data_IF_837602423414
#
_entry.id   IF_837602423414
#
_cell.length_a   1.000
_cell.length_b   1.000
_cell.length_c   1.000
_cell.angle_alpha   90.00
_cell.angle_beta   90.00
_cell.angle_gamma   90.00
#
_symmetry.space_group_name_H-M   'P 1'
#
loop_
_entity.id
_entity.type
_entity.pdbx_description
1 polymer ?
#
# COMPACT_ATOMS: atom_id res chain seq x y z
N UNK A 1 53.19 70.45 -26.40
CA UNK A 1 52.23 69.98 -25.41
C UNK A 1 51.47 69.08 -25.63
N UNK A 2 52.28 67.75 -25.56
CA UNK A 2 50.87 66.16 -25.67
C UNK A 2 50.50 66.32 -24.90
N UNK A 3 48.96 66.49 -24.64
CA UNK A 3 48.29 65.87 -23.51
C UNK A 3 47.73 64.43 -23.50
N UNK A 4 48.11 63.43 -22.64
CA UNK A 4 47.71 61.62 -23.04
C UNK A 4 46.50 62.04 -21.65
N UNK A 5 45.50 61.71 -22.50
CA UNK A 5 44.35 60.92 -21.44
C UNK A 5 44.33 59.40 -21.67
N UNK A 6 44.20 59.55 -20.05
CA UNK A 6 44.06 58.10 -19.50
C UNK A 6 42.95 57.22 -19.98
N UNK A 7 43.40 55.99 -20.62
CA UNK A 7 41.91 54.88 -20.68
C UNK A 7 41.21 54.42 -19.77
N UNK A 8 40.28 54.89 -19.31
CA UNK A 8 39.29 54.20 -18.05
C UNK A 8 38.67 52.40 -18.68
N UNK A 9 39.57 51.74 -18.31
CA UNK A 9 39.14 50.59 -18.45
C UNK A 9 37.66 49.79 -17.81
N UNK A 10 36.57 50.15 -17.83
CA UNK A 10 35.30 49.39 -17.21
C UNK A 10 35.48 48.15 -17.40
N UNK A 11 35.76 47.15 -16.30
CA UNK A 11 35.60 45.74 -16.28
C UNK A 11 33.93 45.52 -15.98
N UNK A 12 33.27 45.17 -16.98
CA UNK A 12 31.75 45.31 -16.79
C UNK A 12 31.77 43.37 -15.66
N UNK A 13 31.91 43.08 -14.50
CA UNK A 13 31.44 41.80 -14.17
C UNK A 13 30.54 41.14 -14.29
N UNK A 14 29.79 40.41 -14.80
CA UNK A 14 28.64 39.67 -15.53
C UNK A 14 29.10 38.83 -13.82
N UNK A 15 28.11 38.68 -13.53
CA UNK A 15 28.00 37.92 -11.91
C UNK A 15 26.34 36.66 -12.86
N UNK A 16 27.08 35.68 -13.14
CA UNK A 16 25.90 34.60 -13.68
C UNK A 16 25.17 34.05 -12.06
N UNK A 17 24.16 34.53 -12.01
CA UNK A 17 23.49 33.58 -10.91
C UNK A 17 23.20 32.33 -11.37
N UNK A 18 23.64 31.27 -11.53
CA UNK A 18 23.01 29.77 -11.58
C UNK A 18 22.01 29.45 -10.46
N UNK A 19 20.94 29.97 -10.92
CA UNK A 19 19.92 29.48 -9.87
C UNK A 19 19.78 27.65 -10.00
N UNK A 20 20.54 27.04 -8.73
CA UNK A 20 20.05 25.88 -8.30
C UNK A 20 18.74 25.60 -8.63
N UNK A 21 18.10 24.92 -9.37
CA UNK A 21 16.74 24.36 -9.28
C UNK A 21 16.89 22.95 -8.47
N UNK A 22 17.21 23.23 -7.23
CA UNK A 22 16.52 21.91 -6.29
C UNK A 22 15.62 21.22 -6.89
N UNK A 23 16.30 20.32 -7.50
CA UNK A 23 14.57 19.03 -7.48
C UNK A 23 14.29 18.64 -6.24
N UNK A 24 13.38 18.92 -5.79
CA UNK A 24 13.33 18.07 -4.16
C UNK A 24 12.57 16.75 -5.33
N UNK A 25 13.37 15.67 -5.01
CA UNK A 25 12.78 13.87 -5.69
C UNK A 25 12.05 13.45 -4.33
N UNK A 26 10.57 13.90 -5.03
CA UNK A 26 9.00 13.59 -4.08
C UNK A 26 9.27 11.93 -3.68
N UNK A 27 10.44 11.73 -2.69
CA UNK A 27 10.36 10.13 -2.36
C UNK A 27 9.17 9.70 -2.14
N UNK A 28 8.56 8.83 -3.08
CA UNK A 28 7.62 8.34 -3.27
C UNK A 28 7.32 7.74 -1.44
N UNK A 29 6.17 7.78 -0.94
CA UNK A 29 5.66 7.48 0.17
C UNK A 29 5.21 5.83 0.71
N UNK A 30 6.19 5.24 1.37
CA UNK A 30 6.29 4.24 1.82
C UNK A 30 4.64 3.77 2.07
N UNK A 31 4.68 2.23 2.03
CA UNK A 31 3.58 1.51 2.64
C UNK A 31 3.74 1.31 3.93
N UNK A 32 2.90 2.28 4.78
CA UNK A 32 3.44 1.63 6.63
C UNK A 32 1.74 0.68 6.82
N UNK A 33 2.63 -0.57 7.84
CA UNK A 33 1.66 -1.13 8.11
C UNK A 33 2.09 -1.25 9.87
N UNK A 34 1.42 -0.28 10.67
CA UNK A 34 0.59 -0.79 12.10
C UNK A 34 0.35 -2.16 12.65
N UNK A 35 0.96 -3.15 13.76
CA UNK A 35 0.73 -3.52 14.12
C UNK A 35 -0.25 -3.30 15.37
N UNK A 36 -1.57 -2.94 15.31
CA UNK A 36 -1.91 -2.57 16.95
C UNK A 36 -2.46 -3.21 17.92
N UNK A 37 -2.37 -4.74 17.44
CA UNK A 37 -2.44 -5.98 18.13
C UNK A 37 -1.89 -7.11 18.02
N UNK A 38 -1.84 -8.18 18.85
CA UNK A 38 -0.81 -9.22 18.29
C UNK A 38 -1.32 -10.35 19.35
N UNK A 39 -1.40 -11.45 19.36
CA UNK A 39 -1.91 -12.46 20.10
C UNK A 39 -1.42 -14.14 19.81
N UNK A 40 -0.37 -14.45 20.10
CA UNK A 40 0.00 -15.71 20.12
C UNK A 40 -0.64 -16.92 21.07
N UNK A 41 -0.90 -18.28 19.77
CA UNK A 41 -1.70 -19.13 20.09
C UNK A 41 -3.15 -18.77 20.94
N UNK A 42 -3.97 -18.12 20.04
CA UNK A 42 -5.40 -18.07 20.69
C UNK A 42 -6.28 -19.54 20.67
N UNK A 43 -6.52 -19.29 22.15
CA UNK A 43 -7.12 -20.69 22.67
C UNK A 43 -8.18 -21.27 20.67
N UNK A 44 -8.16 -22.84 20.71
CA UNK A 44 -9.03 -22.76 19.44
C UNK A 44 -8.00 -22.91 18.11
N UNK A 45 -6.28 -22.38 18.27
CA UNK A 45 -5.53 -21.69 16.95
C UNK A 45 -4.49 -22.12 17.30
N UNK A 46 -3.79 -23.07 18.18
CA UNK A 46 -2.80 -23.24 18.58
C UNK A 46 -1.71 -23.41 17.33
N UNK A 47 -0.35 -23.30 17.13
CA UNK A 47 0.38 -22.62 15.72
C UNK A 47 0.31 -21.59 15.23
N UNK A 48 -0.63 -20.55 15.69
CA UNK A 48 -1.08 -19.67 15.19
C UNK A 48 -0.83 -17.91 15.92
N UNK A 49 -0.45 -17.37 15.64
CA UNK A 49 -0.86 -15.90 15.70
C UNK A 49 -1.89 -15.16 15.20
N UNK A 50 -2.49 -14.15 16.04
CA UNK A 50 -3.19 -13.44 15.21
C UNK A 50 -3.18 -11.67 15.46
N UNK A 51 -3.21 -11.28 14.23
CA UNK A 51 -2.63 -10.01 14.48
C UNK A 51 -4.10 -9.12 14.29
N UNK A 52 -3.64 -7.69 14.14
CA UNK A 52 -4.61 -6.47 14.02
C UNK A 52 -3.83 -5.60 13.44
N UNK A 53 -3.93 -5.13 12.19
CA UNK A 53 -3.31 -4.17 11.67
C UNK A 53 -3.86 -2.65 10.77
N UNK A 54 -3.12 -1.48 10.63
CA UNK A 54 -3.43 -0.85 9.89
C UNK A 54 -2.75 -0.56 8.60
N UNK A 55 -3.01 -1.22 7.49
CA UNK A 55 -2.22 -0.39 5.97
C UNK A 55 -2.69 0.21 5.98
N UNK A 56 -1.66 1.97 5.85
CA UNK A 56 -1.85 2.82 5.06
C UNK A 56 -1.06 2.88 3.63
N UNK A 57 -1.50 2.79 2.40
CA UNK A 57 -1.05 2.60 1.26
C UNK A 57 -1.27 3.84 0.44
N UNK A 58 0.10 4.59 -0.09
CA UNK A 58 -0.42 5.88 -0.39
C UNK A 58 -0.95 5.42 -2.19
N UNK A 59 -1.27 7.11 -2.21
CA UNK A 59 -1.77 6.96 -4.12
C UNK A 59 -1.35 6.66 -4.56
N UNK A 60 -1.71 5.76 -5.94
CA UNK A 60 -0.75 5.31 -6.74
C UNK A 60 0.21 4.36 -6.75
N UNK A 61 0.16 3.52 -5.44
CA UNK A 61 1.65 2.50 -4.81
C UNK A 61 0.74 1.04 -5.16
N UNK A 62 1.72 0.44 -5.71
CA UNK A 62 1.52 -0.78 -6.03
C UNK A 62 2.14 -1.64 -4.67
N UNK A 63 1.43 -2.70 -4.23
CA UNK A 63 1.79 -3.68 -3.19
C UNK A 63 2.00 -4.85 -4.11
N UNK A 64 3.67 -5.49 -4.79
CA UNK A 64 3.64 -6.59 -5.54
C UNK A 64 2.99 -7.65 -5.05
N UNK A 65 3.38 -8.69 -6.12
CA UNK A 65 2.56 -9.80 -6.07
C UNK A 65 3.58 -10.53 -4.56
N UNK A 66 2.10 -10.92 -3.32
CA UNK A 66 2.80 -11.61 -2.57
C UNK A 66 1.60 -12.08 -1.69
N UNK A 67 1.82 -13.23 -0.53
CA UNK A 67 0.58 -14.01 -0.04
C UNK A 67 1.08 -13.80 1.53
N UNK A 68 0.15 -14.51 2.22
CA UNK A 68 -0.16 -14.81 3.39
C UNK A 68 0.09 -16.08 4.39
N UNK A 69 0.93 -16.53 5.02
CA UNK A 69 1.04 -17.88 5.72
C UNK A 69 -0.51 -18.18 6.61
N UNK A 70 -1.63 -17.90 6.23
CA UNK A 70 -2.69 -17.95 7.25
C UNK A 70 -3.53 -17.25 6.73
N UNK A 71 -4.81 -17.16 7.05
CA UNK A 71 -6.35 -16.33 6.16
C UNK A 71 -6.61 -15.08 7.22
N UNK A 72 -6.80 -14.16 6.11
CA UNK A 72 -7.05 -12.64 6.75
C UNK A 72 -8.10 -12.43 6.00
N UNK A 73 -8.64 -10.93 6.32
CA UNK A 73 -9.63 -10.67 6.32
C UNK A 73 -9.65 -9.04 6.63
N UNK A 74 -9.80 -7.94 5.34
CA UNK A 74 -9.68 -6.95 5.49
C UNK A 74 -10.29 -5.93 5.29
N UNK A 75 -11.18 -4.79 5.94
CA UNK A 75 -11.56 -3.94 6.31
C UNK A 75 -11.12 -2.44 4.98
N UNK A 76 -11.23 -2.22 3.56
CA UNK A 76 -11.51 -1.21 3.18
C UNK A 76 -12.17 0.33 4.27
N UNK A 77 -11.65 0.82 4.51
CA UNK A 77 -11.77 1.95 5.67
C UNK A 77 -12.00 3.05 4.61
N UNK A 78 -10.87 3.63 3.80
CA UNK A 78 -10.79 4.82 3.59
C UNK A 78 -10.22 4.58 1.33
N UNK A 79 -10.48 5.19 0.61
CA UNK A 79 -10.00 5.18 -0.59
C UNK A 79 -10.74 4.14 -1.06
N UNK A 80 -9.61 3.84 -2.67
CA UNK A 80 -10.64 2.32 -3.19
C UNK A 80 -9.21 1.49 -3.82
N UNK A 81 -9.53 -0.06 -3.37
CA UNK A 81 -8.37 -1.04 -2.91
C UNK A 81 -8.71 -1.64 -4.31
N UNK A 82 -7.53 -1.76 -5.45
CA UNK A 82 -7.54 -1.96 -6.87
C UNK A 82 -7.00 -3.36 -6.12
N UNK A 83 -7.47 -5.09 -6.33
CA UNK A 83 -7.11 -5.95 -5.82
C UNK A 83 -7.33 -6.85 -7.27
N UNK A 84 -6.30 -7.72 -7.27
CA UNK A 84 -5.61 -8.58 -7.93
C UNK A 84 -5.72 -10.20 -7.73
N UNK A 85 -6.35 -11.20 -7.57
CA UNK A 85 -6.03 -12.34 -7.50
C UNK A 85 -5.04 -13.14 -8.64
N UNK A 86 -4.13 -13.22 -8.37
CA UNK A 86 -3.23 -13.97 -9.52
C UNK A 86 -3.10 -15.31 -9.68
N UNK A 87 -2.88 -15.79 -7.95
CA UNK A 87 -3.29 -18.10 -8.30
C UNK A 87 -3.38 -18.09 -6.87
N UNK A 88 -4.03 -19.38 -7.02
CA UNK A 88 -3.89 -20.06 -5.54
C UNK A 88 -4.95 -20.08 -4.87
N UNK A 89 -6.13 -19.13 -5.21
CA UNK A 89 -7.59 -19.53 -5.09
C UNK A 89 -8.08 -18.37 -5.05
N UNK A 90 -9.48 -18.60 -4.61
CA UNK A 90 -10.34 -16.80 -5.38
C UNK A 90 -10.23 -16.25 -3.48
N UNK A 91 -10.91 -14.83 -3.92
CA UNK A 91 -11.05 -14.21 -3.07
C UNK A 91 -12.27 -13.66 -2.42
N UNK A 92 -13.05 -13.77 -1.80
CA UNK A 92 -14.32 -12.69 -1.28
C UNK A 92 -14.35 -11.51 -1.32
N UNK A 93 -15.20 -10.49 -1.41
CA UNK A 93 -15.59 -9.40 -1.13
C UNK A 93 -16.93 -9.22 -1.12
N UNK A 94 -16.83 -8.41 0.65
CA UNK A 94 -18.21 -8.46 1.24
C UNK A 94 -18.61 -7.22 1.67
N UNK A 95 -19.82 -6.95 1.88
CA UNK A 95 -20.40 -5.83 2.48
C UNK A 95 -21.02 -6.04 3.73
N UNK A 96 -21.05 -4.94 5.03
CA UNK A 96 -21.82 -5.26 5.72
C UNK A 96 -23.27 -5.67 5.86
N UNK A 97 -23.54 -6.32 7.18
CA UNK A 97 -24.81 -6.39 6.80
C UNK A 97 -25.59 -5.16 7.57
N UNK A 98 -26.32 -4.66 6.93
CA UNK A 98 -27.16 -3.62 7.99
C UNK A 98 -27.70 -4.12 9.48
N UNK A 99 -28.00 -5.37 9.16
CA UNK A 99 -28.45 -6.23 10.54
C UNK A 99 -27.42 -6.83 11.37
N UNK A 100 -26.45 -6.94 10.92
CA UNK A 100 -25.45 -7.03 11.75
C UNK A 100 -25.01 -8.71 12.19
N UNK A 101 -25.76 -9.52 11.33
CA UNK A 101 -25.87 -10.81 11.29
C UNK A 101 -24.80 -11.69 10.43
N UNK A 102 -24.56 -11.24 9.43
CA UNK A 102 -24.11 -11.76 8.25
C UNK A 102 -23.77 -11.12 6.85
N UNK A 103 -22.39 -10.74 6.61
CA UNK A 103 -21.93 -9.96 5.45
C UNK A 103 -22.51 -10.47 4.02
N UNK A 104 -23.03 -9.80 2.96
CA UNK A 104 -23.28 -10.17 1.97
C UNK A 104 -22.00 -10.24 1.17
N UNK A 105 -22.03 -11.26 0.69
CA UNK A 105 -20.69 -11.51 -0.60
C UNK A 105 -20.95 -10.40 -1.65
N UNK A 106 -20.44 -9.29 -2.32
CA UNK A 106 -21.19 -8.63 -3.69
C UNK A 106 -20.13 -9.57 -4.82
N UNK A 107 -18.73 -10.04 -4.51
CA UNK A 107 -18.04 -10.21 -5.67
C UNK A 107 -16.99 -11.58 -4.91
N UNK A 108 -16.78 -12.25 -6.08
CA UNK A 108 -15.58 -13.36 -5.87
C UNK A 108 -14.80 -13.05 -6.82
N UNK A 109 -13.74 -13.04 -6.36
CA UNK A 109 -11.90 -12.09 -7.10
C UNK A 109 -11.78 -13.65 -7.82
N UNK A 110 -11.69 -14.11 -9.25
CA UNK A 110 -11.29 -15.56 -9.13
C UNK A 110 -9.42 -15.33 -9.91
N UNK A 111 -8.48 -16.27 -9.72
CA UNK A 111 -7.09 -16.47 -10.26
C UNK A 111 -7.33 -15.78 -11.47
N UNK A 112 -6.78 -14.58 -11.77
CA UNK A 112 -6.69 -14.07 -12.72
C UNK A 112 -7.16 -12.52 -13.47
N UNK A 113 -8.22 -12.55 -12.37
CA UNK A 113 -9.13 -11.30 -12.12
C UNK A 113 -8.95 -10.20 -11.39
N UNK A 114 -9.39 -9.05 -11.64
CA UNK A 114 -8.90 -7.82 -10.61
C UNK A 114 -10.70 -7.59 -10.25
N UNK A 115 -10.78 -6.93 -8.88
CA UNK A 115 -11.85 -6.06 -8.38
C UNK A 115 -11.14 -4.57 -7.83
N UNK A 116 -12.01 -3.97 -8.04
CA UNK A 116 -12.03 -2.46 -6.90
C UNK A 116 -12.41 -2.32 -5.89
N UNK A 117 -11.85 -2.49 -4.78
CA UNK A 117 -12.67 -2.80 -3.47
C UNK A 117 -12.79 -0.75 -2.90
N UNK A 118 -14.31 -0.82 -2.52
CA UNK A 118 -14.41 0.75 -2.57
C UNK A 118 -13.88 0.57 -0.85
N UNK A 119 -13.80 1.87 0.10
CA UNK A 119 -14.21 2.02 1.16
C UNK A 119 -15.60 1.66 1.82
N UNK A 120 -15.83 0.90 2.44
CA UNK A 120 -16.87 0.12 3.11
C UNK A 120 -17.07 -1.44 3.05
N UNK A 121 -16.16 -1.96 1.68
CA UNK A 121 -16.67 -3.18 1.69
C UNK A 121 -15.14 -4.03 2.26
N UNK A 122 -15.10 -5.54 2.19
CA UNK A 122 -13.93 -6.11 3.10
C UNK A 122 -13.73 -7.11 2.24
N UNK A 123 -12.51 -7.77 1.85
CA UNK A 123 -11.99 -8.85 1.53
C UNK A 123 -11.86 -10.06 2.44
N UNK A 124 -12.18 -11.41 1.90
CA UNK A 124 -11.57 -12.11 2.95
C UNK A 124 -10.85 -13.39 2.01
N UNK A 125 -9.81 -13.58 2.38
CA UNK A 125 -8.40 -13.96 1.41
C UNK A 125 -7.92 -15.34 2.25
N UNK A 126 -8.13 -16.47 2.25
CA UNK A 126 -7.77 -17.76 2.00
C UNK A 126 -6.17 -17.73 2.39
N UNK A 127 -5.60 -18.78 3.33
CA UNK A 127 -4.48 -18.91 2.80
C UNK A 127 -3.44 -19.38 1.90
N UNK A 128 -2.10 -18.37 1.34
CA UNK A 128 -1.38 -19.01 -0.07
C UNK A 128 -1.75 -18.37 -0.97
N UNK A 129 -2.96 -17.61 -1.07
CA UNK A 129 -3.67 -16.90 -2.40
C UNK A 129 -2.45 -15.88 -2.58
N UNK A 130 -1.95 -15.77 -3.66
CA UNK A 130 -0.85 -15.15 -4.59
C UNK A 130 -1.77 -13.72 -4.99
N UNK A 131 -1.54 -12.69 -4.58
CA UNK A 131 -1.93 -11.61 -5.19
C UNK A 131 -1.41 -10.23 -5.06
N UNK A 132 -1.72 -9.24 -5.67
CA UNK A 132 -1.43 -7.99 -5.62
C UNK A 132 -2.26 -6.73 -5.64
N UNK A 133 -1.89 -5.69 -5.07
CA UNK A 133 -2.74 -4.69 -4.57
C UNK A 133 -2.54 -3.52 -5.04
N UNK A 134 -3.29 -2.34 -5.79
CA UNK A 134 -3.00 -0.95 -5.54
C UNK A 134 -4.13 0.04 -5.03
N UNK A 135 -3.74 1.33 -4.52
CA UNK A 135 -4.29 2.72 -4.32
C UNK A 135 -4.78 3.06 -5.61
N UNK A 136 -5.73 2.93 -6.01
CA UNK A 136 -6.34 3.73 -6.97
C UNK A 136 -7.08 4.99 -6.60
N UNK A 137 -7.53 5.95 -7.50
CA UNK A 137 -8.18 6.72 -7.85
C UNK A 137 -7.54 7.89 -7.15
N UNK A 138 -6.42 8.20 -7.23
CA UNK A 138 -5.55 9.62 -6.32
C UNK A 138 -5.30 9.68 -5.13
N UNK A 139 -5.90 8.56 -4.08
CA UNK A 139 -5.66 8.76 -3.02
C UNK A 139 -5.22 7.48 -2.06
N UNK A 140 -4.79 7.66 -0.99
CA UNK A 140 -4.70 7.14 -0.16
C UNK A 140 -5.59 5.59 0.45
N UNK A 141 -5.14 5.06 0.50
CA UNK A 141 -6.02 3.78 0.87
C UNK A 141 -5.50 3.45 2.03
N UNK A 142 -6.59 2.95 2.77
CA UNK A 142 -6.32 2.82 4.59
C UNK A 142 -6.98 1.01 4.29
N UNK A 143 -6.62 0.29 5.12
CA UNK A 143 -7.17 -0.72 5.44
C UNK A 143 -6.86 -1.75 6.36
N UNK A 144 -7.61 -1.88 7.67
CA UNK A 144 -7.51 -2.13 8.68
C UNK A 144 -8.05 -4.15 8.21
N UNK A 145 -6.38 -5.06 9.00
CA UNK A 145 -6.70 -6.15 8.76
C UNK A 145 -6.47 -6.91 9.80
N UNK A 146 -7.11 -7.59 10.13
CA UNK A 146 -7.38 -8.85 10.86
C UNK A 146 -7.00 -10.74 10.08
N UNK A 147 -5.65 -10.94 10.55
CA UNK A 147 -4.88 -11.90 10.28
C UNK A 147 -4.39 -13.13 11.18
N UNK A 148 -4.94 -14.11 10.89
CA UNK A 148 -4.56 -15.67 11.71
C UNK A 148 -3.09 -16.41 11.02
N UNK A 149 -2.24 -15.97 10.87
CA UNK A 149 -0.90 -16.31 10.78
C UNK A 149 -0.22 -17.83 11.28
N UNK A 150 0.93 -18.68 10.48
CA UNK A 150 1.47 -19.34 11.50
C UNK A 150 2.27 -18.34 12.16
N UNK A 151 2.65 -19.08 12.93
CA UNK A 151 3.58 -18.66 14.08
C UNK A 151 5.15 -18.54 13.90
N UNK A 152 5.44 -17.43 13.66
CA UNK A 152 6.79 -17.06 13.42
C UNK A 152 6.79 -16.53 11.74
N UNK A 153 5.66 -16.58 10.89
CA UNK A 153 5.73 -15.87 9.68
C UNK A 153 5.70 -14.51 9.80
N UNK A 154 6.04 -13.90 8.55
CA UNK A 154 5.96 -12.90 8.04
C UNK A 154 4.56 -12.47 7.69
N UNK A 155 4.55 -11.24 8.07
CA UNK A 155 2.81 -10.61 7.89
C UNK A 155 2.37 -10.69 6.44
N UNK A 156 3.70 -10.16 5.85
CA UNK A 156 3.45 -11.17 3.93
C UNK A 156 4.40 -11.22 3.30
N UNK A 157 4.70 -12.40 2.54
CA UNK A 157 5.79 -12.95 1.27
C UNK A 157 5.66 -12.68 -0.10
N UNK A 158 6.92 -12.19 -0.36
CA UNK A 158 7.10 -11.81 -1.54
C UNK A 158 6.74 -12.78 -2.31
N UNK A 159 6.27 -13.20 -3.76
CA UNK A 159 6.91 -13.95 -5.04
C UNK A 159 8.25 -13.58 -5.38
N UNK A 160 8.91 -14.44 -5.11
CA UNK A 160 10.24 -14.42 -6.29
C UNK A 160 10.17 -15.05 -7.24
N UNK A 161 10.19 -14.21 -8.72
CA UNK A 161 9.83 -15.44 -9.92
C UNK A 161 11.63 -15.73 -9.76
#
# INVERSE_FOLDING_TARGET
>A
MSRRLPLIIIALLVVIATAGVATAALRAAAVERDVLARFTNPRGADGRTMYLQRVTIPAGTLLPDHFHDGSQVGAVVEGTLRYTVVRGGRVKVVTPDPTGQKPAVVHTIEPGETYDVPAGESVIEPAGVVHHAEAVGGHRVVVYVSSLLVNGAPLSQRVTV
#
